data_IF_523105980637
#
_entry.id   IF_523105980637
#
_cell.length_a   1.000
_cell.length_b   1.000
_cell.length_c   1.000
_cell.angle_alpha   90.00
_cell.angle_beta   90.00
_cell.angle_gamma   90.00
#
_symmetry.space_group_name_H-M   'P 1'
#
loop_
_entity.id
_entity.type
_entity.pdbx_description
1 polymer ?
#
# COMPACT_ATOMS: atom_id res chain seq x y z
N UNK A 1 -23.93 21.04 -52.06
CA UNK A 1 -23.80 22.06 -52.61
C UNK A 1 -22.66 23.17 -53.06
N UNK A 2 -21.85 22.70 -54.08
CA UNK A 2 -21.25 23.43 -55.10
C UNK A 2 -19.47 23.86 -54.75
N UNK A 3 -18.32 22.91 -54.43
CA UNK A 3 -17.99 23.64 -56.27
C UNK A 3 -17.34 24.48 -56.09
N UNK A 4 -16.20 24.95 -56.04
CA UNK A 4 -15.19 25.10 -57.71
C UNK A 4 -13.64 24.85 -57.75
N UNK A 5 -12.90 24.04 -57.69
CA UNK A 5 -12.19 24.05 -59.51
C UNK A 5 -11.33 25.39 -59.65
N UNK A 6 -10.05 25.24 -59.96
CA UNK A 6 -9.22 25.48 -61.02
C UNK A 6 -8.09 26.17 -60.66
N UNK A 7 -6.75 26.41 -61.17
CA UNK A 7 -6.48 25.52 -62.36
C UNK A 7 -5.21 26.25 -62.56
N UNK A 8 -4.18 25.12 -62.92
CA UNK A 8 -2.77 25.04 -63.65
C UNK A 8 -1.74 26.57 -63.69
N UNK A 9 -0.45 25.63 -64.10
CA UNK A 9 0.94 26.19 -64.26
C UNK A 9 1.91 25.42 -64.24
N UNK A 10 1.93 25.07 -65.72
CA UNK A 10 3.14 23.97 -66.05
C UNK A 10 4.50 25.04 -66.23
N UNK A 11 5.34 24.37 -66.37
CA UNK A 11 6.74 24.18 -67.25
C UNK A 11 8.25 23.60 -66.53
N UNK A 12 7.97 22.47 -67.53
CA UNK A 12 9.40 22.02 -68.40
C UNK A 12 10.59 21.85 -67.24
N UNK A 13 10.61 20.78 -67.22
CA UNK A 13 11.72 19.53 -67.92
C UNK A 13 13.38 20.32 -67.57
N UNK A 14 14.56 19.24 -67.08
CA UNK A 14 15.76 19.19 -67.43
C UNK A 14 15.82 17.49 -66.81
N UNK A 15 15.84 16.68 -67.15
CA UNK A 15 16.71 15.29 -67.51
C UNK A 15 18.34 15.39 -66.81
N UNK A 16 18.50 15.01 -65.80
CA UNK A 16 20.06 14.00 -65.93
C UNK A 16 20.04 13.04 -65.04
N UNK A 17 20.43 12.29 -65.39
CA UNK A 17 20.28 10.31 -64.82
C UNK A 17 21.63 10.07 -63.80
N UNK A 18 21.55 9.65 -63.31
CA UNK A 18 22.73 9.18 -61.73
C UNK A 18 22.13 8.33 -61.21
N UNK A 19 22.82 7.48 -61.28
CA UNK A 19 22.82 5.92 -60.63
C UNK A 19 22.88 6.05 -59.30
N UNK A 20 21.97 4.69 -59.48
CA UNK A 20 21.93 3.89 -57.93
C UNK A 20 22.86 3.32 -57.15
N UNK A 21 22.33 3.81 -55.43
CA UNK A 21 23.40 3.25 -55.09
C UNK A 21 22.07 2.59 -53.77
N UNK A 22 21.42 1.78 -53.69
CA UNK A 22 20.57 1.51 -52.12
C UNK A 22 21.45 1.48 -51.08
N UNK A 23 21.67 2.16 -49.95
CA UNK A 23 21.90 2.21 -49.09
C UNK A 23 20.72 2.20 -47.38
N UNK A 24 20.54 1.14 -46.88
CA UNK A 24 20.11 0.90 -45.98
C UNK A 24 19.61 2.53 -44.73
N UNK A 25 18.87 2.72 -44.28
CA UNK A 25 18.55 3.77 -43.51
C UNK A 25 19.34 3.10 -42.04
N UNK A 26 20.09 3.66 -41.76
CA UNK A 26 20.97 3.84 -40.86
C UNK A 26 20.33 4.93 -39.99
N UNK A 27 20.04 5.01 -38.34
CA UNK A 27 18.84 5.56 -37.87
C UNK A 27 20.84 6.53 -37.23
N UNK A 28 20.88 7.83 -37.88
CA UNK A 28 21.40 8.88 -37.20
C UNK A 28 21.55 8.83 -35.36
N UNK A 29 21.89 8.61 -35.05
CA UNK A 29 22.54 8.67 -33.44
C UNK A 29 23.14 9.71 -33.37
N UNK A 30 22.72 10.76 -33.41
CA UNK A 30 23.47 12.12 -33.02
C UNK A 30 24.49 11.89 -32.04
N UNK A 31 25.27 12.02 -32.53
CA UNK A 31 26.87 11.90 -32.05
C UNK A 31 27.42 13.72 -31.22
N UNK A 32 26.62 13.92 -30.21
CA UNK A 32 26.99 14.99 -29.98
C UNK A 32 28.52 15.20 -29.36
N UNK A 33 29.47 15.46 -30.03
CA UNK A 33 30.42 15.39 -28.96
C UNK A 33 31.01 17.17 -28.71
N UNK A 34 30.34 16.91 -27.53
CA UNK A 34 30.95 17.75 -26.40
C UNK A 34 31.99 17.37 -25.85
N UNK A 35 32.76 18.50 -25.36
CA UNK A 35 33.83 17.58 -24.58
C UNK A 35 33.59 17.28 -23.11
N UNK A 36 34.15 16.51 -23.01
CA UNK A 36 34.01 15.47 -21.59
C UNK A 36 34.21 16.25 -20.97
N UNK A 37 33.24 17.22 -20.19
CA UNK A 37 33.05 17.24 -18.67
C UNK A 37 33.06 15.67 -17.81
N UNK A 38 34.33 15.71 -17.13
CA UNK A 38 34.06 14.21 -15.81
C UNK A 38 33.17 14.77 -15.00
N UNK A 39 31.85 14.11 -16.03
CA UNK A 39 30.46 13.74 -15.36
C UNK A 39 30.84 13.18 -13.88
N UNK A 40 31.09 13.54 -12.81
CA UNK A 40 30.98 12.20 -12.03
C UNK A 40 29.72 11.90 -11.58
N UNK A 41 29.80 10.36 -12.43
CA UNK A 41 28.42 9.97 -12.40
C UNK A 41 27.74 9.84 -10.85
N UNK A 42 26.57 10.08 -10.78
CA UNK A 42 25.70 9.85 -9.58
C UNK A 42 25.31 8.34 -9.01
N UNK A 43 25.48 8.18 -8.07
CA UNK A 43 25.72 7.04 -7.37
C UNK A 43 24.38 6.71 -7.21
N UNK A 44 23.68 5.93 -8.08
CA UNK A 44 22.13 5.73 -7.93
C UNK A 44 22.02 4.59 -6.96
N UNK A 45 21.17 3.82 -6.54
CA UNK A 45 20.54 2.92 -6.12
C UNK A 45 19.40 2.60 -5.49
N UNK A 46 18.77 1.43 -5.41
CA UNK A 46 17.11 1.50 -5.64
C UNK A 46 17.06 -0.07 -4.55
N UNK A 47 15.52 0.56 -3.55
CA UNK A 47 14.82 -0.43 -3.11
C UNK A 47 13.58 -1.17 -3.28
N UNK A 48 13.92 -2.29 -3.48
CA UNK A 48 12.20 -3.04 -3.85
C UNK A 48 11.06 -3.30 -2.39
N UNK A 49 10.21 -2.02 -2.96
CA UNK A 49 9.71 -1.74 -1.18
C UNK A 49 8.57 -3.52 -1.20
N UNK A 50 7.93 -3.96 -2.10
CA UNK A 50 7.04 -5.45 -2.11
C UNK A 50 8.18 -6.30 -1.21
N UNK A 51 9.35 -6.48 -1.79
CA UNK A 51 10.49 -7.72 -1.34
C UNK A 51 10.77 -7.21 0.21
N UNK A 52 11.32 -5.97 0.26
CA UNK A 52 11.78 -5.16 1.57
C UNK A 52 10.51 -5.96 2.79
N UNK A 53 9.27 -5.15 2.33
CA UNK A 53 7.68 -5.54 2.86
C UNK A 53 8.12 -7.02 3.84
N UNK A 54 8.10 -8.30 2.39
CA UNK A 54 7.67 -9.42 2.45
C UNK A 54 8.96 -10.04 3.65
N UNK A 55 10.25 -9.94 3.23
CA UNK A 55 11.30 -9.79 3.66
C UNK A 55 11.99 -9.45 5.58
N UNK A 56 11.25 -8.22 5.58
CA UNK A 56 11.98 -7.48 7.30
C UNK A 56 10.87 -7.83 7.80
N UNK A 57 11.38 -8.53 8.70
CA UNK A 57 10.78 -9.14 9.94
C UNK A 57 9.79 -8.76 11.01
N UNK A 58 10.22 -7.30 11.11
CA UNK A 58 9.05 -6.30 12.00
C UNK A 58 8.11 -6.17 11.00
N UNK A 59 7.84 -6.55 9.45
CA UNK A 59 6.38 -6.41 8.78
C UNK A 59 6.20 -7.51 8.79
N UNK A 60 6.75 -8.68 9.01
CA UNK A 60 6.37 -10.23 9.68
C UNK A 60 6.05 -10.38 10.70
N UNK A 61 5.92 -10.27 11.42
CA UNK A 61 5.29 -10.20 13.21
C UNK A 61 4.61 -9.24 13.44
N UNK A 62 4.51 -7.77 12.85
CA UNK A 62 3.11 -7.08 13.02
C UNK A 62 2.23 -7.80 12.02
N UNK A 63 2.56 -7.76 10.64
CA UNK A 63 1.50 -8.20 10.23
C UNK A 63 0.23 -9.42 10.22
N UNK A 64 1.31 -10.33 11.17
CA UNK A 64 0.51 -11.49 11.99
C UNK A 64 -0.35 -11.17 13.01
N UNK A 65 0.40 -10.56 14.14
CA UNK A 65 -0.42 -9.17 14.97
C UNK A 65 -1.95 -8.75 14.78
N UNK A 66 -1.58 -7.84 13.61
CA UNK A 66 -2.74 -6.99 12.59
C UNK A 66 -3.71 -8.16 12.32
N UNK A 67 -3.33 -8.99 11.36
CA UNK A 67 -4.25 -10.08 11.31
C UNK A 67 -5.42 -10.80 11.75
N UNK A 68 -4.60 -10.83 13.31
CA UNK A 68 -5.48 -11.41 13.91
C UNK A 68 -6.36 -10.39 14.97
N UNK A 69 -5.75 -8.98 15.31
CA UNK A 69 -6.70 -8.18 15.79
C UNK A 69 -7.38 -7.99 14.46
N UNK A 70 -7.58 -7.76 13.49
CA UNK A 70 -8.33 -7.34 12.56
C UNK A 70 -9.37 -8.53 12.84
N UNK A 71 -9.51 -9.81 12.54
CA UNK A 71 -10.10 -10.74 12.77
C UNK A 71 -11.15 -11.00 13.57
N UNK A 72 -10.48 -10.77 15.36
CA UNK A 72 -11.21 -10.20 16.47
C UNK A 72 -12.02 -9.18 16.63
N UNK A 73 -11.98 -8.21 15.97
CA UNK A 73 -12.21 -7.11 15.46
C UNK A 73 -13.97 -7.72 14.85
N UNK A 74 -13.62 -8.01 13.71
CA UNK A 74 -14.95 -8.67 13.12
C UNK A 74 -15.67 -9.72 13.54
N UNK A 75 -15.12 -10.62 14.23
CA UNK A 75 -15.56 -11.31 15.27
C UNK A 75 -16.62 -10.94 16.64
N UNK A 76 -15.85 -9.84 17.02
CA UNK A 76 -16.47 -9.08 18.13
C UNK A 76 -17.96 -8.51 17.91
N UNK A 77 -17.58 -7.40 16.60
CA UNK A 77 -18.94 -7.04 15.94
C UNK A 77 -20.06 -8.28 15.35
N UNK A 78 -19.36 -9.02 15.09
CA UNK A 78 -20.51 -10.14 14.75
C UNK A 78 -21.25 -10.39 15.77
N UNK A 79 -20.76 -11.27 16.81
CA UNK A 79 -21.16 -11.25 18.30
C UNK A 79 -22.36 -10.81 18.41
N UNK A 80 -21.90 -9.06 18.61
CA UNK A 80 -22.40 -8.31 18.94
C UNK A 80 -24.18 -7.89 18.49
N UNK A 81 -23.70 -7.61 17.17
CA UNK A 81 -24.72 -7.30 16.17
C UNK A 81 -25.68 -9.03 16.70
N UNK A 82 -25.59 -9.82 16.47
CA UNK A 82 -26.38 -11.54 16.75
C UNK A 82 -27.15 -11.30 18.30
N UNK A 83 -26.51 -10.44 18.93
CA UNK A 83 -27.26 -10.80 20.13
C UNK A 83 -28.05 -9.44 20.28
N UNK A 84 -28.23 -8.44 19.63
CA UNK A 84 -28.65 -7.75 18.84
C UNK A 84 -30.03 -7.68 18.36
N UNK A 85 -30.10 -8.40 17.32
CA UNK A 85 -30.70 -9.26 16.27
C UNK A 85 -31.91 -10.26 17.32
N UNK A 86 -31.14 -11.04 18.42
CA UNK A 86 -31.38 -11.96 19.26
C UNK A 86 -32.59 -11.07 20.01
N UNK A 87 -32.01 -9.88 20.71
CA UNK A 87 -32.97 -9.15 21.92
C UNK A 87 -33.80 -8.66 20.87
N UNK A 88 -33.55 -7.94 19.95
CA UNK A 88 -35.11 -7.21 19.22
C UNK A 88 -36.35 -8.35 18.92
N UNK A 89 -35.42 -9.55 18.28
CA UNK A 89 -36.40 -11.22 18.02
C UNK A 89 -37.41 -11.10 19.39
N UNK A 90 -36.75 -10.99 20.58
CA UNK A 90 -37.40 -11.25 21.69
C UNK A 90 -38.25 -10.32 22.43
N UNK A 91 -38.27 -9.42 22.07
CA UNK A 91 -38.91 -8.03 21.77
C UNK A 91 -39.83 -7.82 21.43
N UNK A 92 -40.10 -8.37 20.40
CA UNK A 92 -40.70 -8.70 19.02
C UNK A 92 -41.86 -9.65 19.65
N UNK A 93 -41.34 -10.81 20.12
CA UNK A 93 -42.23 -12.23 20.29
C UNK A 93 -43.09 -11.86 21.52
N UNK A 94 -42.63 -10.71 22.50
CA UNK A 94 -43.48 -10.71 23.44
C UNK A 94 -43.96 -9.30 23.22
N UNK A 95 -44.33 -8.54 22.35
CA UNK A 95 -45.21 -7.77 21.84
C UNK A 95 -46.23 -8.53 21.29
N UNK A 96 -46.13 -9.42 20.42
CA UNK A 96 -46.63 -10.22 19.48
C UNK A 96 -48.05 -10.95 20.50
N UNK A 97 -46.95 -11.45 21.75
CA UNK A 97 -47.72 -12.07 22.52
C UNK A 97 -48.61 -11.07 23.47
N UNK A 98 -49.16 -10.15 23.89
CA UNK A 98 -49.33 -9.46 24.87
C UNK A 98 -48.44 -9.38 26.04
N UNK A 99 -47.57 -9.94 26.27
CA UNK A 99 -47.03 -9.78 27.58
C UNK A 99 -46.68 -8.63 28.21
N UNK A 100 -46.30 -7.98 27.48
CA UNK A 100 -46.12 -6.28 27.58
C UNK A 100 -47.44 -5.78 28.69
N UNK A 101 -47.26 -5.52 30.21
CA UNK A 101 -48.23 -5.42 31.05
C UNK A 101 -48.22 -3.74 31.02
N UNK A 102 -47.48 -3.00 30.89
CA UNK A 102 -47.98 -1.38 30.19
C UNK A 102 -46.57 -0.58 29.29
N UNK A 103 -46.96 0.24 28.65
CA UNK A 103 -46.72 1.00 28.20
C UNK A 103 -45.51 1.16 28.86
N UNK A 104 -45.08 2.02 29.57
CA UNK A 104 -43.54 2.06 30.58
C UNK A 104 -42.88 1.12 30.06
N UNK A 105 -43.21 -0.18 30.05
CA UNK A 105 -42.39 -1.54 30.08
C UNK A 105 -42.31 -1.22 28.52
N UNK A 106 -42.83 -1.26 27.61
CA UNK A 106 -42.72 -1.77 26.01
C UNK A 106 -41.52 -0.49 25.81
N UNK A 107 -41.85 0.70 25.86
CA UNK A 107 -40.82 1.60 25.79
C UNK A 107 -39.66 1.84 26.00
N UNK A 108 -39.54 1.29 27.54
CA UNK A 108 -38.27 0.80 28.23
C UNK A 108 -37.32 -0.17 27.27
N UNK A 109 -38.30 -1.13 26.95
CA UNK A 109 -37.82 -2.23 25.77
C UNK A 109 -37.12 -1.69 24.54
N UNK A 110 -38.33 -0.85 23.69
CA UNK A 110 -37.64 -0.33 22.36
C UNK A 110 -36.25 1.02 22.54
N UNK A 111 -36.29 1.37 24.32
CA UNK A 111 -35.12 2.32 23.95
C UNK A 111 -33.82 1.67 24.37
N UNK A 112 -34.05 0.40 24.99
CA UNK A 112 -32.79 -1.06 24.96
C UNK A 112 -32.38 -1.15 24.28
N UNK A 113 -33.19 -1.49 22.56
CA UNK A 113 -32.98 -1.89 21.43
C UNK A 113 -32.14 -0.45 20.95
N UNK A 114 -32.76 1.07 21.27
CA UNK A 114 -32.03 1.55 20.19
C UNK A 114 -30.38 1.94 20.95
N UNK A 115 -30.41 1.95 22.37
CA UNK A 115 -29.58 2.09 22.97
C UNK A 115 -28.26 0.93 22.26
N UNK A 116 -28.55 -0.40 22.60
CA UNK A 116 -27.67 -1.38 21.85
C UNK A 116 -27.08 -1.10 20.50
N UNK A 117 -28.22 -0.21 19.35
CA UNK A 117 -28.22 0.06 18.54
C UNK A 117 -26.60 0.75 18.21
N UNK A 118 -26.87 2.16 19.43
CA UNK A 118 -25.64 3.06 19.06
C UNK A 118 -24.92 2.59 20.16
N UNK A 119 -24.81 1.57 20.92
CA UNK A 119 -23.56 1.01 21.64
C UNK A 119 -22.63 0.81 20.68
N UNK A 120 -23.35 -0.31 19.43
CA UNK A 120 -22.58 -1.08 18.82
C UNK A 120 -22.09 -0.61 17.84
N UNK A 121 -22.81 0.63 17.00
CA UNK A 121 -21.86 1.66 16.24
C UNK A 121 -20.75 2.30 16.64
N UNK A 122 -20.83 2.62 18.02
CA UNK A 122 -19.89 3.26 18.56
C UNK A 122 -18.71 2.69 18.79
N UNK A 123 -18.82 1.22 19.09
CA UNK A 123 -17.88 0.09 19.41
C UNK A 123 -17.12 -0.27 18.08
N UNK A 124 -18.03 -0.02 17.34
CA UNK A 124 -17.74 -0.25 15.69
C UNK A 124 -16.41 0.70 15.17
N UNK A 125 -16.78 1.79 15.36
CA UNK A 125 -16.04 3.21 15.25
C UNK A 125 -14.88 3.12 16.09
N UNK A 126 -14.75 3.00 17.42
CA UNK A 126 -13.84 3.14 18.17
C UNK A 126 -12.66 1.83 17.65
N UNK A 127 -13.09 0.70 17.45
CA UNK A 127 -12.31 -0.76 17.07
C UNK A 127 -11.77 -0.45 15.69
N UNK A 128 -12.39 0.43 14.86
CA UNK A 128 -11.60 0.63 13.62
C UNK A 128 -10.45 1.79 13.63
N UNK A 129 -10.92 2.96 14.35
CA UNK A 129 -9.95 4.18 14.91
C UNK A 129 -8.50 3.57 15.29
N UNK A 130 -9.02 3.01 16.45
CA UNK A 130 -7.95 2.13 16.96
C UNK A 130 -6.94 0.82 16.11
N UNK A 131 -7.98 0.31 15.25
CA UNK A 131 -6.65 -0.39 14.26
C UNK A 131 -5.78 0.22 13.09
N UNK A 132 -6.79 1.32 12.74
CA UNK A 132 -6.08 2.34 11.99
C UNK A 132 -5.36 2.91 12.39
N UNK A 133 -5.06 3.41 13.69
CA UNK A 133 -3.50 4.17 14.54
C UNK A 133 -2.46 3.02 15.08
N UNK A 134 -3.41 1.83 14.89
CA UNK A 134 -2.41 0.91 15.06
C UNK A 134 -1.54 0.81 13.93
N UNK A 135 -2.06 0.36 12.62
CA UNK A 135 -1.48 -0.07 11.20
C UNK A 135 -0.45 1.32 11.00
N UNK A 136 -0.81 2.74 11.43
CA UNK A 136 -0.47 3.81 10.86
C UNK A 136 1.11 4.09 11.55
N UNK A 137 1.01 3.26 13.40
CA UNK A 137 1.94 3.37 14.25
C UNK A 137 3.55 2.11 13.77
N UNK A 138 3.07 1.22 13.08
CA UNK A 138 3.94 0.28 12.50
C UNK A 138 4.48 0.40 11.18
N UNK A 139 3.40 1.51 10.30
CA UNK A 139 4.29 1.90 9.15
C UNK A 139 5.52 3.02 9.80
N UNK A 140 5.25 3.71 10.17
CA UNK A 140 6.16 4.96 11.11
C UNK A 140 7.20 4.53 11.88
N UNK A 141 7.13 3.03 12.51
CA UNK A 141 8.08 2.55 13.18
C UNK A 141 9.15 1.69 11.81
N UNK A 142 8.41 1.03 11.11
CA UNK A 142 8.95 0.77 9.73
C UNK A 142 9.79 1.64 8.63
N UNK A 143 9.17 2.43 8.19
CA UNK A 143 9.80 4.00 8.49
C UNK A 143 11.13 4.74 8.69
N UNK A 144 10.87 4.67 9.81
CA UNK A 144 11.75 5.15 10.67
C UNK A 144 13.00 4.28 11.11
N UNK A 145 12.53 2.80 11.29
CA UNK A 145 14.13 2.19 10.92
C UNK A 145 14.53 1.98 9.64
N UNK A 146 13.63 2.23 8.39
CA UNK A 146 14.29 1.59 7.17
C UNK A 146 15.31 3.07 7.32
N UNK A 147 14.67 4.61 7.34
CA UNK A 147 15.84 5.83 7.34
C UNK A 147 17.12 5.76 8.18
N UNK A 148 16.73 5.12 9.19
CA UNK A 148 17.60 4.96 10.24
C UNK A 148 19.00 4.51 9.66
N UNK A 149 18.63 3.01 9.59
CA UNK A 149 19.16 1.84 8.95
C UNK A 149 20.13 2.81 7.47
N UNK A 150 19.52 3.28 6.51
CA UNK A 150 19.84 4.00 5.75
C UNK A 150 20.76 4.92 5.44
N UNK A 151 20.75 5.73 6.49
CA UNK A 151 21.26 6.85 6.52
C UNK A 151 23.13 6.36 7.22
N UNK A 152 22.94 5.20 8.06
CA UNK A 152 24.55 4.59 8.24
C UNK A 152 24.77 3.84 7.64
N UNK A 153 23.69 2.76 6.74
CA UNK A 153 24.49 2.30 5.54
C UNK A 153 25.39 2.87 4.49
N UNK A 154 24.83 3.98 3.97
CA UNK A 154 24.83 5.36 3.07
C UNK A 154 26.04 6.00 3.28
N UNK A 155 26.77 6.43 5.24
CA UNK A 155 28.10 6.52 5.46
C UNK A 155 29.27 5.87 4.54
N UNK A 156 29.05 4.77 4.48
CA UNK A 156 29.98 3.90 3.50
C UNK A 156 29.82 3.98 2.10
N UNK A 157 28.66 3.66 1.41
CA UNK A 157 28.51 3.72 0.73
C UNK A 157 28.08 4.47 -1.09
N UNK A 158 28.16 5.72 0.46
CA UNK A 158 28.48 7.28 -0.58
C UNK A 158 27.37 7.47 -1.65
N UNK A 159 25.95 6.63 -1.70
CA UNK A 159 25.20 7.01 -2.88
C UNK A 159 24.38 8.55 -2.46
N UNK A 160 24.88 9.06 -3.67
CA UNK A 160 24.08 10.35 -3.90
C UNK A 160 22.40 10.20 -3.90
N UNK A 161 22.01 9.27 -4.42
CA UNK A 161 20.23 8.58 -4.20
C UNK A 161 20.01 7.26 -3.66
N UNK A 162 19.26 7.32 -3.13
CA UNK A 162 18.43 5.79 -2.82
C UNK A 162 16.97 5.72 -2.75
N UNK A 163 16.28 5.23 -4.05
CA UNK A 163 14.81 5.47 -4.53
C UNK A 163 14.24 4.64 -4.31
N UNK A 164 13.09 3.98 -3.88
CA UNK A 164 12.02 3.10 -3.63
C UNK A 164 11.41 2.64 -5.03
N UNK A 165 11.72 1.39 -5.07
CA UNK A 165 11.17 0.70 -6.43
C UNK A 165 9.44 0.59 -5.86
N UNK A 166 8.49 1.12 -6.05
CA UNK A 166 7.05 0.83 -5.61
C UNK A 166 6.19 0.61 -6.80
N UNK A 167 4.87 -0.37 -7.41
CA UNK A 167 4.09 -0.44 -8.31
C UNK A 167 4.98 0.29 -9.97
N UNK A 168 4.55 1.10 -10.28
CA UNK A 168 5.12 2.02 -11.87
C UNK A 168 6.31 2.87 -11.53
N UNK A 169 6.39 3.39 -10.41
CA UNK A 169 7.20 4.58 -9.98
C UNK A 169 8.60 4.07 -10.98
N UNK A 170 9.47 3.28 -11.12
CA UNK A 170 10.41 2.98 -11.68
C UNK A 170 10.45 1.72 -12.90
N UNK A 171 10.17 2.16 -13.93
CA UNK A 171 9.69 1.20 -15.28
C UNK A 171 10.69 0.11 -14.86
N UNK A 172 12.21 0.75 -15.49
CA UNK A 172 13.02 0.08 -15.58
C UNK A 172 14.35 0.40 -14.71
N UNK A 173 14.71 -0.70 -14.08
CA UNK A 173 16.26 -0.12 -13.10
C UNK A 173 17.18 -1.35 -13.58
N UNK A 174 18.41 -1.01 -13.86
CA UNK A 174 19.59 -2.45 -13.24
C UNK A 174 19.89 -3.03 -12.45
N UNK A 175 19.36 -3.85 -12.07
CA UNK A 175 19.64 -4.87 -11.61
C UNK A 175 20.78 -4.95 -10.32
N UNK A 176 21.92 -4.01 -10.51
CA UNK A 176 23.25 -4.16 -10.00
C UNK A 176 23.21 -3.06 -9.04
N UNK A 177 22.45 -2.06 -9.33
CA UNK A 177 21.59 -0.94 -8.50
C UNK A 177 20.88 -1.26 -7.09
N UNK A 178 20.17 -2.79 -7.11
CA UNK A 178 19.27 -3.38 -6.29
C UNK A 178 20.29 -3.31 -5.00
N UNK A 179 19.88 -3.08 -3.84
CA UNK A 179 20.36 -3.28 -2.58
C UNK A 179 19.15 -3.63 -1.91
N UNK A 180 18.44 -3.54 -1.71
CA UNK A 180 17.25 -4.34 -1.29
C UNK A 180 17.28 -5.40 -0.18
N UNK A 181 18.74 -6.67 -0.90
CA UNK A 181 18.71 -7.63 0.05
C UNK A 181 19.90 -7.13 1.10
N UNK A 182 20.78 -6.38 1.37
CA UNK A 182 21.75 -5.74 1.86
C UNK A 182 21.03 -5.05 2.50
N UNK A 183 19.84 -3.74 2.53
CA UNK A 183 18.95 -3.18 3.49
C UNK A 183 18.22 -4.49 4.40
N UNK A 184 17.71 -5.35 3.91
CA UNK A 184 16.77 -6.63 4.42
C UNK A 184 17.46 -6.92 6.00
N UNK A 185 18.84 -7.22 4.97
CA UNK A 185 19.80 -8.23 5.63
C UNK A 185 20.30 -7.37 7.15
N UNK A 186 20.36 -6.28 6.65
CA UNK A 186 20.84 -5.26 7.73
C UNK A 186 19.68 -4.56 9.15
N UNK A 187 18.73 -4.75 8.35
CA UNK A 187 17.69 -4.54 9.04
C UNK A 187 16.98 -5.68 10.05
N UNK A 188 17.23 -6.85 9.34
CA UNK A 188 16.73 -7.96 10.40
C UNK A 188 17.66 -8.25 11.34
N UNK A 189 19.11 -7.72 11.02
CA UNK A 189 19.91 -8.20 11.95
C UNK A 189 19.77 -6.81 13.05
N UNK A 190 19.11 -6.02 12.63
CA UNK A 190 19.28 -4.74 14.10
C UNK A 190 18.29 -4.69 14.78
N UNK A 191 17.09 -5.30 14.37
CA UNK A 191 15.10 -5.54 13.94
C UNK A 191 15.56 -6.42 15.78
N UNK A 192 14.94 -6.11 16.94
CA UNK A 192 14.71 -6.79 18.32
C UNK A 192 12.96 -6.76 17.98
N UNK A 193 11.86 -7.67 18.36
CA UNK A 193 10.78 -7.67 18.89
C UNK A 193 10.54 -7.47 20.07
N UNK A 194 9.57 -6.42 20.05
CA UNK A 194 8.83 -6.08 21.57
C UNK A 194 8.50 -7.11 22.17
N UNK A 195 8.32 -6.93 23.34
CA UNK A 195 8.09 -7.86 24.64
C UNK A 195 6.67 -8.14 24.05
N UNK A 196 6.13 -6.75 23.96
CA UNK A 196 4.40 -7.08 24.21
C UNK A 196 3.90 -7.64 22.48
N UNK A 197 4.86 -7.51 21.47
CA UNK A 197 4.40 -8.03 19.98
C UNK A 197 4.68 -9.51 20.15
N UNK A 198 5.87 -9.87 20.85
CA UNK A 198 6.64 -11.20 20.71
C UNK A 198 5.31 -12.46 21.67
N UNK A 199 4.83 -11.63 22.81
CA UNK A 199 3.80 -12.37 24.08
C UNK A 199 2.17 -12.40 22.89
N UNK A 200 2.36 -11.21 22.10
CA UNK A 200 0.80 -11.90 21.29
C UNK A 200 1.05 -12.75 19.91
N UNK A 201 2.44 -13.00 19.48
CA UNK A 201 2.96 -13.94 18.42
C UNK A 201 2.53 -15.14 18.69
N UNK A 202 3.49 -15.18 20.40
CA UNK A 202 3.12 -16.63 21.42
C UNK A 202 2.02 -16.50 21.26
N UNK A 203 1.00 -16.05 21.80
CA UNK A 203 -0.13 -16.32 22.18
C UNK A 203 -1.21 -16.44 20.84
N UNK A 204 -0.84 -16.21 19.56
CA UNK A 204 -1.11 -16.25 18.22
C UNK A 204 -0.86 -18.12 18.06
N UNK A 205 0.56 -18.25 18.83
CA UNK A 205 0.85 -19.73 17.83
C UNK A 205 0.16 -20.92 18.86
N UNK A 206 0.05 -20.45 20.02
CA UNK A 206 -0.29 -21.21 21.19
C UNK A 206 -2.28 -21.53 21.11
N UNK A 207 -2.90 -20.58 20.01
CA UNK A 207 -4.78 -20.74 19.33
C UNK A 207 -5.54 -20.05 21.00
N UNK A 208 -4.31 -19.23 21.50
CA UNK A 208 -4.86 -18.22 22.88
C UNK A 208 -5.79 -17.25 21.82
N UNK A 209 -6.94 -16.93 22.03
CA UNK A 209 -7.64 -15.88 22.01
C UNK A 209 -7.38 -14.63 23.15
#
# INVERSE_FOLDING_TARGET
MKKYVTLCGLVAATLLLGACNAKSEEEEVMNDSTPSEQTVGLKIAYVELDTLMSQYQLYKDYSEVLTRKGNNIQKTLAQKQRALETHAAAIQKKYESNEFTTRDELERAQNSIQKEQNDLAELADRLQSEFAMEQARVNDEARDSIQSFLKRYNKTKQFDYVMVKAGDNLLIANPKFNITNDVVKGLNKHYKVKPEVAEQIKAIKEGKD
#
